data_IF_419535271996
#
_entry.id   IF_419535271996
#
_cell.length_a   1.000
_cell.length_b   1.000
_cell.length_c   1.000
_cell.angle_alpha   90.00
_cell.angle_beta   90.00
_cell.angle_gamma   90.00
#
_symmetry.space_group_name_H-M   'P 1'
#
loop_
_entity.id
_entity.type
_entity.pdbx_description
1 polymer ?
#
# COMPACT_ATOMS: atom_id res chain seq x y z
N UNK A 1 16.83 8.08 -4.68
CA UNK A 1 15.61 7.61 -4.10
C UNK A 1 15.70 6.72 -4.92
N UNK A 2 15.72 6.78 -6.67
CA UNK A 2 15.18 5.21 -7.40
C UNK A 2 16.71 4.16 -7.37
N UNK A 3 17.32 4.12 -7.33
CA UNK A 3 18.61 3.14 -7.60
C UNK A 3 19.10 1.97 -6.13
N UNK A 4 18.15 2.45 -4.78
CA UNK A 4 18.73 1.58 -4.03
C UNK A 4 17.50 0.93 -3.26
N UNK A 5 16.00 0.56 -4.31
CA UNK A 5 15.11 -0.02 -4.15
C UNK A 5 14.82 -1.10 -4.81
N UNK A 6 15.93 -2.44 -5.29
CA UNK A 6 15.61 -3.45 -6.00
C UNK A 6 15.08 -4.61 -5.13
N UNK A 7 14.30 -3.87 -4.52
CA UNK A 7 13.04 -4.85 -4.18
C UNK A 7 12.03 -5.62 -5.50
N UNK A 8 11.96 -6.59 -4.62
CA UNK A 8 10.59 -7.43 -5.49
C UNK A 8 9.69 -6.06 -5.68
N UNK A 9 9.14 -6.38 -7.21
CA UNK A 9 8.14 -5.31 -7.80
C UNK A 9 6.80 -6.08 -7.23
N UNK A 10 5.61 -5.44 -7.61
CA UNK A 10 4.58 -6.42 -7.10
C UNK A 10 4.54 -6.80 -5.76
N UNK A 11 5.42 -6.67 -4.72
CA UNK A 11 5.48 -7.00 -3.54
C UNK A 11 5.89 -6.47 -2.58
N UNK A 12 4.96 -6.77 -1.01
CA UNK A 12 4.79 -5.89 -0.08
C UNK A 12 6.28 -5.55 0.58
N UNK A 13 6.83 -4.86 0.63
CA UNK A 13 7.69 -4.77 1.70
C UNK A 13 7.48 -3.98 2.83
N UNK A 14 8.08 -4.24 4.11
CA UNK A 14 7.32 -4.09 5.41
C UNK A 14 9.31 -3.15 6.16
N UNK A 15 8.53 -1.93 6.39
CA UNK A 15 9.43 -1.17 7.06
C UNK A 15 9.38 -1.70 8.53
N UNK A 16 11.12 -1.33 9.31
CA UNK A 16 10.80 -1.48 10.91
C UNK A 16 10.38 0.23 11.42
N UNK A 17 10.01 0.09 12.54
CA UNK A 17 9.82 1.99 13.55
C UNK A 17 11.10 2.90 12.84
N UNK A 18 10.50 4.11 12.00
CA UNK A 18 12.04 4.92 12.25
C UNK A 18 12.54 5.04 13.58
N UNK A 19 13.77 5.37 13.31
CA UNK A 19 14.96 5.63 14.52
C UNK A 19 15.77 6.39 13.59
N UNK A 20 16.70 6.82 14.66
CA UNK A 20 18.06 7.85 14.37
C UNK A 20 19.01 7.25 12.86
N UNK A 21 18.94 5.73 13.04
CA UNK A 21 19.83 4.85 12.72
C UNK A 21 19.07 3.97 11.04
N UNK A 22 18.14 3.67 11.01
CA UNK A 22 17.07 3.77 10.18
C UNK A 22 16.35 4.83 9.02
N UNK A 23 16.57 5.54 9.65
CA UNK A 23 15.31 6.69 9.29
C UNK A 23 16.01 7.70 7.34
N UNK A 24 17.12 6.58 7.27
CA UNK A 24 17.38 6.85 5.96
C UNK A 24 16.85 7.00 4.54
N UNK A 25 16.09 5.62 4.85
CA UNK A 25 15.43 4.82 3.42
C UNK A 25 14.01 5.79 2.97
N UNK A 26 13.21 6.21 4.35
CA UNK A 26 12.20 7.57 3.37
C UNK A 26 12.83 8.68 3.73
N UNK A 27 12.47 10.23 3.29
CA UNK A 27 12.85 11.02 3.57
C UNK A 27 11.56 11.30 4.68
N UNK A 28 12.05 12.13 6.26
CA UNK A 28 11.27 12.83 7.10
C UNK A 28 10.66 11.53 7.04
N UNK A 29 10.74 10.47 7.64
CA UNK A 29 10.14 9.70 8.60
C UNK A 29 9.75 9.48 9.95
N UNK A 30 7.97 9.57 10.11
CA UNK A 30 7.79 10.42 11.25
C UNK A 30 7.76 8.55 12.60
N UNK A 31 8.52 8.85 13.11
CA UNK A 31 8.86 7.50 14.56
C UNK A 31 7.55 7.17 14.69
N UNK A 32 6.36 8.05 14.91
CA UNK A 32 4.98 7.74 15.56
C UNK A 32 4.32 6.64 14.11
N UNK A 33 5.25 6.46 13.06
CA UNK A 33 4.42 5.73 12.36
C UNK A 33 5.32 4.17 11.68
N UNK A 34 4.38 2.92 11.52
CA UNK A 34 4.87 2.02 10.68
C UNK A 34 4.50 2.53 9.44
N UNK A 35 5.63 1.88 8.62
CA UNK A 35 5.62 1.98 6.80
C UNK A 35 5.50 0.80 6.43
N UNK A 36 4.43 0.25 5.29
CA UNK A 36 4.88 -0.52 4.61
C UNK A 36 4.78 -0.09 3.07
N UNK A 37 5.28 -0.68 1.80
CA UNK A 37 5.24 -0.19 0.58
C UNK A 37 5.00 -1.26 -0.07
N UNK A 38 4.48 -0.85 -1.76
CA UNK A 38 4.52 -2.01 -2.77
C UNK A 38 4.86 -0.94 -4.22
N UNK A 39 6.42 -1.25 -4.32
CA UNK A 39 6.22 -0.59 -5.98
C UNK A 39 5.77 -1.45 -6.76
N UNK A 40 4.91 -0.94 -7.55
CA UNK A 40 3.93 -1.50 -8.54
C UNK A 40 4.56 -1.12 -9.88
N UNK A 41 3.84 -2.34 -10.38
CA UNK A 41 3.96 -2.11 -12.03
C UNK A 41 2.66 -3.16 -12.79
N UNK A 42 1.82 -1.93 -13.60
CA UNK A 42 0.56 -2.73 -14.03
C UNK A 42 1.02 -2.95 -15.63
N UNK A 43 1.76 -3.28 -16.02
CA UNK A 43 2.10 -3.45 -17.83
C UNK A 43 1.15 -4.22 -18.39
N UNK A 44 1.27 -5.89 -17.55
CA UNK A 44 0.42 -6.63 -17.75
C UNK A 44 -0.32 -7.11 -16.65
N UNK A 45 -0.42 -6.76 -15.94
CA UNK A 45 -1.06 -7.24 -13.90
C UNK A 45 -2.36 -6.56 -13.93
N UNK A 46 -2.90 -6.59 -13.08
CA UNK A 46 -4.03 -6.06 -12.49
C UNK A 46 -3.66 -6.45 -10.84
N UNK A 47 -3.64 -5.85 -10.16
CA UNK A 47 -2.93 -6.12 -8.68
C UNK A 47 -4.16 -6.40 -7.44
N UNK A 48 -4.34 -7.22 -6.89
CA UNK A 48 -5.42 -7.51 -5.83
C UNK A 48 -4.19 -7.27 -4.41
N UNK A 49 -4.86 -6.20 -3.64
CA UNK A 49 -4.12 -6.05 -2.88
C UNK A 49 -5.14 -6.18 -1.60
N UNK A 50 -4.94 -6.70 -0.69
CA UNK A 50 -5.89 -7.06 0.59
C UNK A 50 -4.96 -7.15 1.87
N UNK A 51 -5.45 -7.04 2.86
CA UNK A 51 -4.91 -7.28 4.38
C UNK A 51 -6.28 -7.17 5.24
N UNK A 52 -5.87 -7.43 6.73
CA UNK A 52 -6.15 -6.95 8.02
C UNK A 52 -5.78 -5.66 8.48
N UNK A 53 -6.29 -4.62 9.25
CA UNK A 53 -5.87 -3.44 9.24
C UNK A 53 -6.79 -2.84 10.89
N UNK A 54 -5.67 -2.28 11.09
CA UNK A 54 -6.23 -1.82 13.05
C UNK A 54 -8.00 -1.26 12.70
N UNK A 55 -8.71 -1.12 13.50
CA UNK A 55 -9.62 -0.98 14.10
C UNK A 55 -10.22 0.11 14.91
N UNK A 56 -9.23 0.57 15.54
CA UNK A 56 -9.16 1.99 16.76
C UNK A 56 -8.13 2.49 16.29
N UNK A 57 -6.96 2.61 15.88
CA UNK A 57 -6.01 3.59 15.33
C UNK A 57 -5.82 3.95 13.83
N UNK A 58 -5.34 5.03 14.15
CA UNK A 58 -5.10 5.85 12.47
C UNK A 58 -4.40 4.41 11.50
N UNK A 59 -5.06 4.32 10.42
CA UNK A 59 -3.69 4.34 8.92
C UNK A 59 -4.47 4.37 7.78
N UNK A 60 -3.33 4.49 7.10
CA UNK A 60 -3.87 4.79 5.66
C UNK A 60 -3.53 3.83 4.38
N UNK A 61 -3.83 3.81 3.48
CA UNK A 61 -3.04 3.16 2.60
C UNK A 61 -3.32 4.39 1.33
N UNK A 62 -1.93 4.76 0.74
CA UNK A 62 -2.02 5.84 -0.21
C UNK A 62 -1.30 5.30 -1.72
N UNK A 63 -1.56 6.10 -2.94
CA UNK A 63 -1.37 5.65 -4.29
C UNK A 63 -0.80 6.81 -4.57
N UNK A 64 0.69 6.64 -5.37
CA UNK A 64 1.31 7.81 -5.90
C UNK A 64 1.91 7.18 -7.71
N UNK A 65 1.58 8.23 -8.29
CA UNK A 65 2.62 7.91 -9.37
C UNK A 65 4.03 8.20 -9.45
N UNK A 66 4.60 7.37 -10.34
CA UNK A 66 6.17 7.56 -10.41
C UNK A 66 6.72 8.62 -10.20
N UNK A 67 5.81 10.06 -10.86
CA UNK A 67 6.34 10.94 -10.26
C UNK A 67 6.38 12.12 -8.35
N UNK A 68 5.54 11.05 -8.04
CA UNK A 68 5.24 11.29 -7.02
C UNK A 68 3.55 11.62 -6.21
N UNK A 69 3.06 12.19 -7.27
CA UNK A 69 1.86 12.74 -7.50
C UNK A 69 0.92 11.77 -6.62
N UNK A 70 0.28 12.05 -5.85
CA UNK A 70 -0.74 11.18 -4.64
C UNK A 70 -2.17 11.37 -5.77
N UNK A 71 -2.78 10.11 -6.27
CA UNK A 71 -4.23 10.12 -6.81
C UNK A 71 -5.33 9.09 -5.70
N UNK A 72 -4.82 8.21 -5.00
CA UNK A 72 -5.79 7.77 -4.03
C UNK A 72 -5.43 8.05 -2.56
N UNK A 73 -6.47 7.92 -1.62
CA UNK A 73 -6.04 7.81 -0.25
C UNK A 73 -6.92 7.19 0.66
N UNK A 74 -6.90 5.99 0.81
CA UNK A 74 -8.14 5.71 2.14
C UNK A 74 -7.49 5.10 3.38
N UNK A 75 -8.61 5.14 4.40
CA UNK A 75 -7.91 5.46 5.57
C UNK A 75 -8.92 4.50 6.92
N UNK A 76 -8.78 4.76 7.91
CA UNK A 76 -9.70 4.31 9.24
C UNK A 76 -11.10 4.61 8.69
N UNK A 77 -11.71 5.88 8.50
CA UNK A 77 -12.94 6.21 8.62
C UNK A 77 -13.78 5.32 7.60
N UNK A 78 -13.35 4.87 6.78
CA UNK A 78 -13.89 3.87 5.63
C UNK A 78 -13.83 2.50 5.42
N UNK A 79 -12.74 2.14 6.60
CA UNK A 79 -12.36 0.62 6.63
C UNK A 79 -12.04 0.43 7.77
N UNK A 80 -12.47 -0.35 8.59
CA UNK A 80 -12.39 -0.56 9.85
C UNK A 80 -11.98 -2.00 10.62
N UNK A 81 -11.14 -3.08 8.90
CA UNK A 81 -10.61 -4.27 9.91
C UNK A 81 -10.41 -4.87 8.30
N UNK A 82 -10.81 -4.97 7.37
CA UNK A 82 -10.22 -5.46 6.49
C UNK A 82 -10.51 -4.94 4.87
N UNK A 83 -9.49 -4.63 4.24
CA UNK A 83 -9.78 -4.27 2.94
C UNK A 83 -8.73 -5.14 1.49
N UNK A 84 -9.62 -4.46 0.95
CA UNK A 84 -9.20 -5.61 -0.33
C UNK A 84 -9.63 -4.31 -1.60
N UNK A 85 -8.78 -4.34 -2.14
CA UNK A 85 -8.40 -3.71 -3.59
C UNK A 85 -7.69 -3.87 -4.80
N UNK A 86 -8.48 -3.24 -5.94
CA UNK A 86 -7.90 -4.19 -7.29
C UNK A 86 -7.16 -2.50 -7.72
N UNK A 87 -5.85 -2.89 -7.94
CA UNK A 87 -5.58 -1.65 -8.86
C UNK A 87 -4.76 -2.13 -10.13
N UNK A 88 -5.67 -0.88 -10.66
CA UNK A 88 -5.47 -1.29 -12.67
C UNK A 88 -4.88 -0.16 -12.94
N UNK A 89 -4.48 -0.34 -14.44
CA UNK A 89 -4.22 1.38 -15.26
C UNK A 89 -5.74 1.73 -15.47
N UNK A 90 -5.75 3.16 -15.94
CA UNK A 90 -6.90 3.84 -15.83
C UNK A 90 -6.61 3.57 -17.94
N UNK A 91 -8.60 3.45 -17.41
CA UNK A 91 -8.87 2.92 -19.12
C UNK A 91 -8.87 1.69 -19.19
N UNK A 92 -8.93 0.80 -18.16
CA UNK A 92 -8.48 -1.03 -18.21
C UNK A 92 -10.07 -1.50 -18.55
N UNK A 93 -9.96 -1.94 -19.50
CA UNK A 93 -11.06 -3.22 -19.64
C UNK A 93 -10.98 -4.47 -19.06
N UNK A 94 -10.38 -4.93 -18.39
CA UNK A 94 -9.08 -6.37 -18.30
C UNK A 94 -11.06 -6.91 -18.13
N UNK A 95 -11.15 -8.02 -18.21
CA UNK A 95 -12.49 -8.85 -17.70
C UNK A 95 -12.48 -9.09 -16.44
N UNK A 96 -11.39 -9.57 -15.61
CA UNK A 96 -11.36 -9.35 -14.19
C UNK A 96 -12.26 -8.41 -12.93
N UNK A 97 -11.98 -7.04 -14.10
CA UNK A 97 -12.59 -5.58 -13.71
C UNK A 97 -14.60 -6.20 -13.57
N UNK A 98 -14.22 -6.65 -14.58
CA UNK A 98 -16.29 -6.19 -14.59
C UNK A 98 -17.05 -6.68 -13.90
N UNK A 99 -16.59 -7.52 -12.42
CA UNK A 99 -17.50 -8.29 -11.53
C UNK A 99 -16.94 -7.36 -10.53
N UNK A 100 -16.13 -6.29 -10.35
CA UNK A 100 -15.47 -5.79 -9.24
C UNK A 100 -15.92 -4.40 -8.96
N UNK A 101 -16.49 -4.15 -7.53
CA UNK A 101 -17.41 -3.02 -7.50
C UNK A 101 -16.38 -1.70 -7.50
N UNK A 102 -16.73 -0.65 -8.25
CA UNK A 102 -15.85 0.22 -8.12
C UNK A 102 -15.28 0.82 -7.72
N UNK A 103 -15.71 1.12 -5.97
CA UNK A 103 -14.94 1.60 -5.05
C UNK A 103 -14.35 0.84 -4.60
N UNK A 104 -14.12 -0.62 -5.05
CA UNK A 104 -12.63 -1.52 -4.76
C UNK A 104 -12.01 -1.43 -5.67
N UNK A 105 -11.66 -0.57 -6.94
CA UNK A 105 -11.06 -0.87 -7.64
C UNK A 105 -10.20 0.99 -8.01
N UNK A 106 -8.86 1.03 -7.72
CA UNK A 106 -7.67 1.97 -7.84
C UNK A 106 -7.23 1.86 -9.15
N UNK A 107 -7.67 2.96 -9.79
CA UNK A 107 -7.36 3.65 -11.30
C UNK A 107 -5.70 4.11 -11.01
N UNK A 108 -4.81 3.74 -11.48
CA UNK A 108 -3.27 4.21 -11.52
C UNK A 108 -3.70 5.27 -13.13
N UNK A 109 -2.95 6.45 -12.48
CA UNK A 109 -3.17 7.02 -14.24
C UNK A 109 -1.59 6.73 -15.06
N UNK A 110 -0.95 5.80 -14.55
CA UNK A 110 0.50 5.35 -14.37
C UNK A 110 0.92 3.97 -14.40
N UNK A 111 1.51 3.31 -15.37
CA UNK A 111 1.58 1.66 -15.12
C UNK A 111 2.75 1.26 -13.89
N UNK A 112 3.48 2.71 -13.35
CA UNK A 112 4.10 2.25 -12.45
C UNK A 112 4.37 3.50 -11.52
N UNK A 113 4.87 2.70 -9.80
CA UNK A 113 4.37 3.87 -8.90
C UNK A 113 4.53 3.24 -7.52
N UNK A 114 4.09 3.79 -6.46
CA UNK A 114 4.17 3.26 -5.19
C UNK A 114 3.19 3.06 -4.86
N UNK A 115 2.67 2.32 -3.42
CA UNK A 115 1.95 2.34 -2.81
C UNK A 115 2.34 2.35 -1.44
N UNK A 116 2.27 3.25 -0.29
CA UNK A 116 2.07 3.60 0.69
C UNK A 116 0.87 2.75 1.80
N UNK A 117 1.20 2.11 2.64
CA UNK A 117 0.73 2.06 4.01
C UNK A 117 1.60 3.18 5.49
N UNK A 118 0.46 3.84 6.05
CA UNK A 118 1.26 4.12 7.54
C UNK A 118 0.07 3.30 8.32
N UNK A 119 0.71 3.37 9.29
CA UNK A 119 0.18 2.96 10.58
C UNK A 119 0.40 3.44 11.93
N UNK A 120 -0.48 4.33 12.29
CA UNK A 120 0.19 5.11 13.68
C UNK A 120 0.28 4.17 15.43
N UNK A 121 1.32 4.29 15.03
CA UNK A 121 1.68 3.37 16.59
C UNK A 121 1.21 3.70 17.87
N UNK A 122 0.39 3.22 18.76
CA UNK A 122 -0.38 3.61 19.89
C UNK A 122 -0.24 2.19 20.93
N UNK A 123 -0.65 2.86 22.18
CA UNK A 123 -0.98 2.07 23.34
C UNK A 123 -1.68 0.70 22.74
N UNK A 124 -2.43 0.93 21.90
CA UNK A 124 -3.72 -0.41 21.13
C UNK A 124 -3.10 -1.17 20.24
N UNK A 125 -2.11 -0.25 19.71
CA UNK A 125 -1.35 -1.15 18.55
C UNK A 125 0.01 -0.77 18.50
N UNK A 126 0.64 -1.36 19.44
CA UNK A 126 2.30 -1.37 19.41
C UNK A 126 2.77 -1.58 18.10
N UNK A 127 3.87 -1.68 17.86
CA UNK A 127 4.27 -1.77 16.69
C UNK A 127 4.78 -3.61 16.08
N UNK A 128 4.93 -4.22 17.61
CA UNK A 128 4.62 -5.79 16.75
C UNK A 128 3.19 -6.13 16.62
N UNK A 129 2.45 -5.84 17.10
CA UNK A 129 1.07 -6.05 16.47
C UNK A 129 0.73 -5.38 15.30
N UNK A 130 1.51 -4.22 14.66
CA UNK A 130 0.94 -3.41 13.73
C UNK A 130 2.12 -4.24 12.56
N UNK A 131 3.15 -5.17 12.54
CA UNK A 131 4.04 -5.67 12.14
C UNK A 131 3.48 -7.08 11.61
N UNK A 132 2.45 -7.12 12.68
CA UNK A 132 1.79 -8.69 12.32
C UNK A 132 0.59 -8.26 11.45
N UNK A 133 -0.18 -7.15 11.39
CA UNK A 133 -0.98 -6.94 10.66
C UNK A 133 -0.28 -6.73 8.75
N UNK A 134 0.76 -5.82 8.98
CA UNK A 134 1.88 -5.32 7.49
C UNK A 134 1.90 -6.38 7.36
N UNK A 135 2.68 -7.71 8.13
CA UNK A 135 2.74 -9.09 6.96
C UNK A 135 1.71 -9.76 6.73
N UNK A 136 0.47 -9.35 7.09
CA UNK A 136 -0.83 -9.76 6.78
C UNK A 136 -0.54 -9.13 5.28
N UNK A 137 -0.40 -8.32 4.78
CA UNK A 137 -0.43 -7.65 3.94
C UNK A 137 -0.76 -8.28 2.00
N UNK A 138 -0.77 -9.05 1.39
CA UNK A 138 -0.90 -9.54 -0.08
C UNK A 138 -0.85 -8.95 -1.25
N UNK A 139 -0.49 -9.44 -2.34
CA UNK A 139 -0.43 -8.58 -3.67
C UNK A 139 -0.63 -10.29 -4.23
N UNK A 140 -1.49 -10.28 -4.85
CA UNK A 140 -2.07 -11.16 -5.68
C UNK A 140 -2.24 -10.26 -7.18
N UNK A 141 -0.88 -11.35 -8.45
CA UNK A 141 -1.23 -10.91 -9.73
C UNK A 141 -2.06 -11.66 -10.46
N UNK A 142 -3.12 -10.62 -10.75
CA UNK A 142 -4.48 -11.00 -11.49
C UNK A 142 -4.51 -11.31 -12.66
N UNK A 143 -4.01 -11.89 -14.01
CA UNK A 143 -3.48 -12.06 -15.19
C UNK A 143 -4.40 -11.30 -16.15
N UNK A 144 -4.21 -10.99 -17.23
CA UNK A 144 -4.12 -10.82 -18.56
C UNK A 144 -5.90 -11.25 -18.70
#
# INVERSE_FOLDING_TARGET
FAEKSLGLVNTPRFGDQPNAENSRVIPLPNPDFLYSTINYDLKDNILKISGIVPDSTYWSISAYQQNTTNYFVENEEKVKSKFEYYLAPEGSTNEVLKNIPKEKIIYSPTTKGLILFRYLVSKAYPVTKLAELQHGVTVEKLGK
#
